data_IF_874902608365
#
_entry.id   IF_874902608365
#
_cell.length_a   1.000
_cell.length_b   1.000
_cell.length_c   1.000
_cell.angle_alpha   90.00
_cell.angle_beta   90.00
_cell.angle_gamma   90.00
#
_symmetry.space_group_name_H-M   'P 1'
#
loop_
_entity.id
_entity.type
_entity.pdbx_description
1 polymer ?
#
# COMPACT_ATOMS: atom_id res chain seq x y z
N UNK A 1 15.87 -17.50 33.08
CA UNK A 1 15.09 -16.67 32.79
C UNK A 1 15.49 -16.13 31.47
N UNK A 2 15.52 -16.36 30.73
CA UNK A 2 16.04 -16.26 28.97
C UNK A 2 15.36 -16.92 28.02
N UNK A 3 14.21 -16.93 28.40
CA UNK A 3 13.31 -17.77 27.18
C UNK A 3 11.98 -17.13 26.80
N UNK A 4 11.15 -16.56 27.99
CA UNK A 4 10.03 -16.11 28.39
C UNK A 4 9.55 -15.09 27.40
N UNK A 5 10.68 -14.01 27.47
CA UNK A 5 10.68 -12.68 26.74
C UNK A 5 10.50 -12.64 25.25
N UNK A 6 11.25 -13.44 24.74
CA UNK A 6 11.32 -13.43 23.02
C UNK A 6 9.85 -13.50 22.20
N UNK A 7 9.08 -14.32 23.13
CA UNK A 7 7.86 -14.87 22.06
C UNK A 7 6.86 -14.05 22.29
N UNK A 8 6.60 -12.52 22.93
CA UNK A 8 6.00 -12.02 22.96
C UNK A 8 6.38 -9.80 21.62
N UNK A 9 7.16 -10.78 21.09
CA UNK A 9 7.44 -9.79 20.12
C UNK A 9 6.90 -9.85 18.55
N UNK A 10 6.75 -11.22 18.52
CA UNK A 10 6.73 -11.92 17.04
C UNK A 10 5.19 -11.56 17.04
N UNK A 11 3.95 -11.33 18.26
CA UNK A 11 2.84 -11.39 17.56
C UNK A 11 2.13 -9.67 16.99
N UNK A 12 2.90 -8.82 17.83
CA UNK A 12 2.84 -7.77 17.36
C UNK A 12 3.69 -7.31 15.97
N UNK A 13 4.54 -8.14 15.55
CA UNK A 13 5.39 -7.29 14.24
C UNK A 13 4.33 -8.37 13.29
N UNK A 14 3.55 -9.16 13.40
CA UNK A 14 2.51 -9.81 12.12
C UNK A 14 1.85 -8.84 12.11
N UNK A 15 1.00 -7.92 12.88
CA UNK A 15 0.17 -6.69 12.24
C UNK A 15 0.70 -5.56 11.60
N UNK A 16 2.32 -5.05 11.95
CA UNK A 16 2.93 -4.23 10.87
C UNK A 16 3.60 -5.32 9.70
N UNK A 17 3.89 -6.45 9.47
CA UNK A 17 3.83 -7.36 8.55
C UNK A 17 3.59 -7.52 7.93
N UNK A 18 1.73 -7.69 7.64
CA UNK A 18 0.81 -7.60 6.96
C UNK A 18 0.22 -6.88 5.79
N UNK A 19 0.39 -5.33 6.93
CA UNK A 19 0.08 -3.84 6.19
C UNK A 19 1.43 -3.33 5.02
N UNK A 20 2.45 -3.50 6.08
CA UNK A 20 4.11 -3.39 5.12
C UNK A 20 4.21 -4.08 4.77
N UNK A 21 3.80 -5.72 4.27
CA UNK A 21 3.96 -6.61 3.29
C UNK A 21 2.92 -5.99 2.16
N UNK A 22 2.07 -5.51 2.04
CA UNK A 22 0.90 -5.00 1.45
C UNK A 22 1.29 -3.71 0.59
N UNK A 23 2.08 -3.05 1.45
CA UNK A 23 2.29 -1.51 0.76
C UNK A 23 3.90 -2.23 -0.05
N UNK A 24 4.76 -2.93 0.36
CA UNK A 24 5.83 -3.32 -0.14
C UNK A 24 5.76 -3.97 -1.85
N UNK A 25 4.16 -5.07 -1.79
CA UNK A 25 4.09 -5.41 -2.77
C UNK A 25 3.13 -4.28 -3.51
N UNK A 26 2.22 -3.36 -2.99
CA UNK A 26 1.94 -2.51 -3.94
C UNK A 26 3.23 -1.59 -4.64
N UNK A 27 4.40 -1.11 -3.77
CA UNK A 27 5.05 -0.78 -4.40
C UNK A 27 6.37 -1.20 -5.00
N UNK A 28 6.75 -2.56 -5.55
CA UNK A 28 7.05 -3.33 -5.94
C UNK A 28 6.31 -4.00 -7.50
N UNK A 29 4.63 -3.79 -7.63
CA UNK A 29 4.42 -3.85 -8.44
C UNK A 29 3.89 -2.80 -9.06
N UNK A 30 3.54 -1.07 -8.47
CA UNK A 30 3.61 -0.07 -9.15
C UNK A 30 5.10 0.65 -9.76
N UNK A 31 5.91 0.33 -9.01
CA UNK A 31 7.26 1.31 -8.83
C UNK A 31 7.14 2.39 -7.89
N UNK A 32 6.34 2.64 -7.50
CA UNK A 32 6.05 4.16 -6.84
C UNK A 32 6.69 4.23 -5.14
N UNK A 33 7.50 4.84 -4.66
CA UNK A 33 7.26 4.84 -3.23
C UNK A 33 6.00 5.69 -2.61
N UNK A 34 5.35 5.37 -1.72
CA UNK A 34 4.50 5.86 -1.24
C UNK A 34 4.76 6.79 -0.23
N UNK A 35 5.85 6.59 0.36
CA UNK A 35 6.68 7.71 1.39
C UNK A 35 7.55 8.59 0.96
N UNK A 36 7.30 9.11 -0.71
CA UNK A 36 7.98 9.95 -0.53
C UNK A 36 6.42 10.92 -1.41
N UNK A 37 6.79 11.86 -1.19
CA UNK A 37 5.64 12.62 -1.35
C UNK A 37 4.97 13.23 -2.92
N UNK A 38 5.82 12.98 -3.39
CA UNK A 38 5.65 13.32 -5.16
C UNK A 38 5.54 12.50 -5.67
N UNK A 39 5.72 11.24 -5.87
CA UNK A 39 5.34 9.84 -6.17
C UNK A 39 3.60 9.77 -5.31
N UNK A 40 3.75 9.67 -4.04
CA UNK A 40 2.07 10.08 -3.78
C UNK A 40 1.15 11.01 -4.37
N UNK A 41 1.62 11.96 -4.90
CA UNK A 41 0.78 13.21 -5.46
C UNK A 41 0.86 12.59 -6.79
N UNK A 42 1.63 11.80 -7.74
CA UNK A 42 1.15 11.31 -9.57
C UNK A 42 0.48 9.81 -9.17
N UNK A 43 -0.06 9.06 -8.01
CA UNK A 43 -0.15 8.07 -7.64
C UNK A 43 -1.88 8.88 -7.54
N UNK A 44 -2.21 9.67 -6.56
CA UNK A 44 -3.52 10.32 -6.15
C UNK A 44 -3.83 10.99 -7.90
N UNK A 45 -3.24 11.42 -8.57
CA UNK A 45 -3.34 12.17 -10.04
C UNK A 45 -3.69 10.85 -10.70
N UNK A 46 -3.33 9.79 -11.07
CA UNK A 46 -3.61 8.58 -11.57
C UNK A 46 -4.72 8.15 -11.44
N UNK A 47 -5.20 7.81 -9.60
CA UNK A 47 -5.91 7.31 -9.52
C UNK A 47 -7.22 7.97 -9.90
N UNK A 48 -7.41 9.74 -9.83
CA UNK A 48 -8.54 10.42 -10.03
C UNK A 48 -8.49 10.25 -11.60
N UNK A 49 -7.60 10.37 -12.69
CA UNK A 49 -8.08 9.48 -14.11
C UNK A 49 -8.20 8.52 -14.13
N UNK A 50 -7.97 7.56 -13.78
CA UNK A 50 -8.43 5.79 -13.84
C UNK A 50 -10.25 6.08 -13.28
N UNK A 51 -10.62 6.71 -12.45
CA UNK A 51 -11.83 6.74 -12.25
C UNK A 51 -12.33 8.02 -13.10
N UNK A 52 -12.10 8.78 -13.68
CA UNK A 52 -13.00 9.51 -14.65
C UNK A 52 -12.79 8.66 -15.57
N UNK A 53 -11.90 7.98 -16.11
CA UNK A 53 -11.96 7.06 -17.67
C UNK A 53 -13.12 6.06 -17.38
N UNK A 54 -13.13 5.27 -15.81
CA UNK A 54 -14.21 4.16 -15.92
C UNK A 54 -15.80 4.50 -15.74
N UNK A 55 -16.07 6.59 -15.86
CA UNK A 55 -17.15 6.74 -15.17
C UNK A 55 -17.52 7.46 -16.51
N UNK A 56 -16.69 7.57 -17.53
CA UNK A 56 -17.04 7.71 -19.10
C UNK A 56 -17.11 7.00 -19.86
N UNK A 57 -16.26 5.80 -19.21
CA UNK A 57 -16.75 4.02 -20.37
C UNK A 57 -18.05 3.48 -19.81
N UNK A 58 -18.47 3.79 -18.31
CA UNK A 58 -20.11 3.20 -17.78
C UNK A 58 -21.30 4.71 -18.48
N UNK A 59 -20.53 5.74 -19.07
CA UNK A 59 -21.17 7.05 -19.78
C UNK A 59 -21.49 6.68 -21.06
N UNK A 60 -20.71 5.48 -21.84
CA UNK A 60 -20.56 5.71 -23.17
C UNK A 60 -21.72 4.16 -23.51
N UNK A 61 -21.83 3.39 -22.36
CA UNK A 61 -22.92 2.18 -23.04
C UNK A 61 -24.32 2.50 -22.46
#
# INVERSE_FOLDING_TARGET
LVGSEMCIRDRLYIHRNTLVYRLDKLQKMTGLDLRNFDDAIIFKITLMVSKYMIYMDKMSY
#
